data_IF_360556604062
#
_entry.id   IF_360556604062
#
_cell.length_a   1.000
_cell.length_b   1.000
_cell.length_c   1.000
_cell.angle_alpha   90.00
_cell.angle_beta   90.00
_cell.angle_gamma   90.00
#
_symmetry.space_group_name_H-M   'P 1'
#
loop_
_entity.id
_entity.type
_entity.pdbx_description
1 polymer ?
#
# COMPACT_ATOMS: atom_id res chain seq x y z
N UNK A 1 6.03 13.59 4.83
CA UNK A 1 7.42 13.31 4.70
C UNK A 1 7.88 13.00 3.38
N UNK A 2 9.43 14.05 2.93
CA UNK A 2 9.58 13.01 1.71
C UNK A 2 10.57 11.86 1.63
N UNK A 3 10.64 11.35 2.77
CA UNK A 3 11.23 9.70 2.48
C UNK A 3 10.42 8.65 1.89
N UNK A 4 8.78 9.47 2.41
CA UNK A 4 7.58 8.14 1.83
C UNK A 4 7.02 8.00 0.66
N UNK A 5 7.23 7.39 -0.53
CA UNK A 5 6.58 7.28 -1.78
C UNK A 5 5.36 7.02 -1.35
N UNK A 6 4.41 7.53 -1.93
CA UNK A 6 2.91 7.22 -2.58
C UNK A 6 2.85 6.45 -3.72
N UNK A 7 2.24 4.74 -3.38
CA UNK A 7 2.14 3.84 -4.41
C UNK A 7 0.63 4.22 -4.83
N UNK A 8 -0.26 4.17 -4.17
CA UNK A 8 -1.34 4.38 -4.47
C UNK A 8 -2.27 5.41 -4.10
N UNK A 9 -2.95 6.16 -4.65
CA UNK A 9 -3.71 7.11 -4.55
C UNK A 9 -5.20 6.84 -4.34
N UNK A 10 -6.25 7.62 -3.94
CA UNK A 10 -8.11 6.88 -3.75
C UNK A 10 -8.46 8.37 -3.27
N UNK A 11 -9.93 8.08 -3.80
CA UNK A 11 -10.92 9.35 -3.47
C UNK A 11 -11.64 8.63 -3.06
N UNK A 12 -12.69 9.13 -2.44
CA UNK A 12 -14.48 9.01 -2.99
C UNK A 12 -14.63 9.98 -3.60
N UNK A 13 -15.84 10.15 -4.09
CA UNK A 13 -16.74 10.46 -5.58
C UNK A 13 -16.25 12.18 -5.59
N UNK A 14 -16.18 12.88 -6.03
CA UNK A 14 -16.18 14.40 -5.49
C UNK A 14 -15.10 14.76 -4.51
N UNK A 15 -14.22 14.28 -3.76
CA UNK A 15 -13.48 14.76 -3.53
C UNK A 15 -11.70 14.72 -3.59
N UNK A 16 -10.71 15.48 -3.34
CA UNK A 16 -9.52 15.40 -4.30
C UNK A 16 -8.84 13.93 -3.51
N UNK A 17 -7.87 13.65 -4.60
CA UNK A 17 -7.01 12.52 -4.39
C UNK A 17 -5.98 12.18 -3.43
N UNK A 18 -6.24 11.51 -2.39
CA UNK A 18 -5.38 11.29 -0.84
C UNK A 18 -4.46 10.41 -1.62
N UNK A 19 -3.01 10.11 -1.64
CA UNK A 19 -1.58 9.77 -1.67
C UNK A 19 -1.28 9.15 -0.56
N UNK A 20 -2.09 9.24 0.74
CA UNK A 20 -1.56 8.57 2.23
C UNK A 20 -2.28 6.64 2.48
N UNK A 21 -2.84 6.54 0.96
CA UNK A 21 -3.44 5.09 0.79
C UNK A 21 -2.65 3.86 1.22
N UNK A 22 -1.41 4.18 0.24
CA UNK A 22 -0.25 3.32 0.38
C UNK A 22 0.87 3.80 0.11
N UNK A 23 1.81 3.98 1.40
CA UNK A 23 3.02 4.54 1.39
C UNK A 23 4.04 3.50 1.89
N UNK A 24 5.33 3.68 1.42
CA UNK A 24 6.67 2.84 1.15
C UNK A 24 7.63 4.16 1.63
N UNK A 25 8.84 3.86 2.45
CA UNK A 25 9.87 4.05 2.58
C UNK A 25 11.13 3.31 2.76
N UNK A 26 12.14 3.28 2.36
CA UNK A 26 14.03 2.62 3.18
C UNK A 26 13.77 3.38 4.04
N UNK A 27 14.05 2.55 5.28
CA UNK A 27 14.23 2.58 6.54
C UNK A 27 15.87 2.06 7.45
N UNK A 28 16.61 2.56 7.28
CA UNK A 28 17.88 1.84 7.50
C UNK A 28 18.31 0.79 6.84
N UNK A 29 18.08 -0.30 7.43
CA UNK A 29 18.55 -1.58 6.44
C UNK A 29 17.23 -2.51 6.00
N UNK A 30 15.94 -1.67 6.44
CA UNK A 30 14.54 -2.38 5.75
C UNK A 30 13.85 -1.49 5.14
N UNK A 31 12.34 -2.12 4.83
CA UNK A 31 11.51 -1.08 4.27
C UNK A 31 10.33 -1.23 5.30
N UNK A 32 9.66 0.40 5.27
CA UNK A 32 8.50 0.66 5.97
C UNK A 32 7.24 0.65 4.87
N UNK A 33 6.35 -0.22 5.13
CA UNK A 33 5.09 0.08 4.10
C UNK A 33 4.09 0.56 5.21
N UNK A 34 3.03 1.36 5.01
CA UNK A 34 1.89 1.59 5.55
C UNK A 34 1.09 1.77 4.51
N UNK A 35 -0.55 1.06 4.82
CA UNK A 35 -1.74 1.23 4.10
C UNK A 35 -2.46 0.89 4.75
N UNK A 36 -3.85 1.86 4.65
CA UNK A 36 -5.11 1.70 4.78
C UNK A 36 -5.97 0.81 4.33
N UNK A 37 -5.63 0.26 3.01
CA UNK A 37 -6.16 -1.10 2.81
C UNK A 37 -6.60 -1.77 3.34
N UNK A 38 -8.50 -2.14 3.63
CA UNK A 38 -8.54 -3.35 4.52
C UNK A 38 -7.88 -5.03 4.09
N UNK A 39 -6.97 -5.31 4.34
CA UNK A 39 -6.55 -6.57 3.50
C UNK A 39 -7.12 -7.30 4.72
N UNK A 40 -7.25 -7.29 5.80
CA UNK A 40 -7.74 -8.33 6.42
C UNK A 40 -9.68 -8.75 6.26
N UNK A 41 -10.02 -7.37 5.23
CA UNK A 41 -11.21 -8.27 4.50
C UNK A 41 -10.90 -8.60 3.37
N UNK A 42 -10.14 -8.35 2.57
CA UNK A 42 -9.70 -8.34 1.13
C UNK A 42 -9.16 -9.70 1.09
N UNK A 43 -8.56 -10.34 2.20
CA UNK A 43 -7.58 -11.63 1.77
C UNK A 43 -8.52 -12.93 2.16
N UNK A 44 -9.18 -12.92 3.66
CA UNK A 44 -10.61 -13.83 3.52
C UNK A 44 -11.29 -13.99 2.45
N UNK A 45 -11.36 -12.96 1.90
CA UNK A 45 -12.56 -12.40 1.12
C UNK A 45 -11.92 -13.34 -0.24
N UNK A 46 -11.01 -13.48 -0.36
CA UNK A 46 -9.94 -14.10 -1.50
C UNK A 46 -10.01 -13.16 -2.95
N UNK A 47 -10.26 -11.83 -2.67
CA UNK A 47 -9.86 -11.07 -3.25
C UNK A 47 -8.49 -11.27 -4.17
N UNK A 48 -8.16 -11.61 -5.48
CA UNK A 48 -7.02 -12.16 -6.08
C UNK A 48 -5.95 -10.85 -6.26
N UNK A 49 -6.45 -9.59 -6.28
CA UNK A 49 -5.89 -8.36 -6.61
C UNK A 49 -4.97 -8.13 -5.18
N UNK A 50 -5.78 -7.98 -4.08
CA UNK A 50 -5.22 -7.89 -2.85
C UNK A 50 -4.07 -9.21 -2.53
N UNK A 51 -4.20 -9.88 -2.59
CA UNK A 51 -3.24 -11.10 -2.69
C UNK A 51 -2.03 -10.66 -3.37
N UNK A 52 -2.15 -10.11 -5.13
CA UNK A 52 -1.05 -10.00 -5.77
C UNK A 52 0.02 -8.50 -4.86
N UNK A 53 -1.27 -7.95 -4.64
CA UNK A 53 -0.47 -6.73 -4.05
C UNK A 53 0.35 -6.86 -3.04
N UNK A 54 -0.24 -7.32 -1.65
CA UNK A 54 0.19 -7.89 -0.53
C UNK A 54 1.73 -9.14 -0.57
N UNK A 55 1.86 -9.35 -1.76
CA UNK A 55 2.73 -10.60 -1.65
C UNK A 55 3.64 -9.88 -2.62
N UNK A 56 3.18 -8.24 -3.56
CA UNK A 56 4.36 -7.74 -4.25
C UNK A 56 4.94 -6.76 -3.15
N UNK A 57 4.51 -6.23 -2.21
CA UNK A 57 4.98 -5.40 -0.88
C UNK A 57 5.79 -6.11 0.15
N UNK A 58 5.87 -7.13 0.20
CA UNK A 58 6.60 -7.99 0.77
C UNK A 58 7.91 -8.88 0.17
N UNK A 59 7.70 -8.96 -1.22
CA UNK A 59 8.95 -9.20 -2.02
C UNK A 59 9.58 -7.70 -2.33
N UNK A 60 10.94 -8.18 -1.38
CA UNK A 60 12.34 -6.82 -2.50
C UNK A 60 12.56 -7.10 -3.28
N UNK A 61 12.67 -5.73 -4.23
CA UNK A 61 13.15 -6.30 -5.60
C UNK A 61 14.38 -6.80 -5.89
N UNK A 62 14.65 -8.05 -6.59
CA UNK A 62 16.46 -7.83 -6.27
C UNK A 62 17.31 -7.09 -6.43
#
# INVERSE_FOLDING_TARGET
DPQYTPIISINDKGESANNGSLVVADYGKGRFVYTGLSFFRQLPAGVPGAYRLFVNLLSTKK
#
